data_IF_296263014244
#
_entry.id   IF_296263014244
#
_cell.length_a   1.000
_cell.length_b   1.000
_cell.length_c   1.000
_cell.angle_alpha   90.00
_cell.angle_beta   90.00
_cell.angle_gamma   90.00
#
_symmetry.space_group_name_H-M   'P 1'
#
loop_
_entity.id
_entity.type
_entity.pdbx_description
1 polymer ?
#
# COMPACT_ATOMS: atom_id res chain seq x y z
N UNK A 1 31.62 4.92 3.10
CA UNK A 1 30.16 3.82 2.58
C UNK A 1 29.03 4.99 3.57
N UNK A 2 28.10 4.94 2.89
CA UNK A 2 26.48 5.11 3.28
C UNK A 2 26.47 4.50 4.59
N UNK A 3 25.80 4.68 5.64
CA UNK A 3 25.42 3.31 6.83
C UNK A 3 23.62 3.54 6.26
N UNK A 4 23.45 2.55 6.11
CA UNK A 4 21.71 2.54 5.64
C UNK A 4 20.75 2.59 7.39
N UNK A 5 19.95 3.42 7.33
CA UNK A 5 19.03 3.52 8.82
C UNK A 5 17.73 2.24 7.93
N UNK A 6 18.11 1.28 8.86
CA UNK A 6 17.21 -0.14 8.80
C UNK A 6 15.71 0.22 9.45
N UNK A 7 15.61 1.18 10.18
CA UNK A 7 14.28 1.98 11.20
C UNK A 7 13.83 0.42 11.84
N UNK A 8 14.50 -0.41 12.41
CA UNK A 8 14.59 -1.81 13.51
C UNK A 8 13.78 -1.43 14.52
N UNK A 9 12.41 -1.80 14.81
CA UNK A 9 12.15 -1.75 16.27
C UNK A 9 12.70 -2.05 17.43
N UNK A 10 12.62 -1.12 18.61
CA UNK A 10 13.15 -1.55 19.52
C UNK A 10 12.71 -2.48 20.17
N UNK A 11 13.48 -3.11 21.00
CA UNK A 11 13.01 -4.43 22.49
C UNK A 11 13.62 -5.36 21.95
N UNK A 12 13.10 -6.88 22.57
CA UNK A 12 13.22 -8.32 22.22
C UNK A 12 12.85 -8.84 20.84
N UNK A 13 13.89 -9.35 20.21
CA UNK A 13 13.69 -10.11 18.91
C UNK A 13 12.28 -10.61 18.92
N UNK A 14 11.93 -11.53 20.05
CA UNK A 14 10.69 -12.37 19.98
C UNK A 14 9.12 -11.29 20.09
N UNK A 15 9.39 -10.09 20.71
CA UNK A 15 7.97 -8.89 20.77
C UNK A 15 8.16 -8.30 19.67
N UNK A 16 9.18 -8.03 19.50
CA UNK A 16 9.66 -6.39 18.58
C UNK A 16 8.86 -6.37 17.40
N UNK A 17 7.85 -6.83 16.38
CA UNK A 17 6.92 -6.56 15.65
C UNK A 17 5.76 -6.77 15.81
N UNK A 18 5.32 -7.66 17.44
CA UNK A 18 4.14 -7.44 17.80
C UNK A 18 3.96 -6.14 18.51
N UNK A 19 4.92 -5.68 18.94
CA UNK A 19 5.08 -4.41 20.18
C UNK A 19 5.16 -3.27 18.83
N UNK A 20 5.78 -3.65 17.96
CA UNK A 20 5.80 -2.28 17.00
C UNK A 20 4.44 -2.28 16.43
N UNK A 21 3.49 -2.98 16.29
CA UNK A 21 2.01 -3.26 15.36
C UNK A 21 1.42 -2.87 16.36
N UNK A 22 1.00 -3.38 17.09
CA UNK A 22 -0.02 -2.70 18.31
C UNK A 22 0.44 -1.18 18.81
N UNK A 23 1.56 -0.56 18.78
CA UNK A 23 1.73 0.97 18.93
C UNK A 23 1.22 1.43 17.79
N UNK A 24 1.24 1.30 16.42
CA UNK A 24 1.11 1.94 15.34
C UNK A 24 -0.33 2.38 15.50
N UNK A 25 -0.31 3.90 15.28
CA UNK A 25 -2.06 4.50 15.15
C UNK A 25 -2.52 3.86 13.94
N UNK A 26 -3.74 3.73 14.66
CA UNK A 26 -5.08 3.09 13.52
C UNK A 26 -5.45 4.30 12.88
N UNK A 27 -6.02 4.34 11.88
CA UNK A 27 -6.62 5.01 11.06
C UNK A 27 -8.05 4.40 11.47
N UNK A 28 -8.71 5.82 12.31
CA UNK A 28 -9.70 6.15 12.39
C UNK A 28 -11.09 6.19 11.36
N UNK A 29 -12.33 4.86 10.83
CA UNK A 29 -13.14 5.24 10.10
C UNK A 29 -13.64 6.45 9.56
N UNK A 30 -13.77 7.58 10.49
CA UNK A 30 -14.24 9.37 10.56
C UNK A 30 -13.21 10.03 9.55
N UNK A 31 -11.96 9.52 9.70
CA UNK A 31 -10.75 10.01 8.62
C UNK A 31 -9.87 9.90 7.70
N UNK A 32 -10.58 8.54 7.50
CA UNK A 32 -10.03 7.74 6.18
C UNK A 32 -10.10 8.67 5.06
N UNK A 33 -10.92 9.70 5.00
CA UNK A 33 -11.46 10.84 3.77
C UNK A 33 -10.00 11.03 3.57
N UNK A 34 -9.31 12.20 5.02
CA UNK A 34 -8.48 12.76 4.84
C UNK A 34 -6.87 12.50 4.64
N UNK A 35 -6.93 10.84 4.31
CA UNK A 35 -5.72 10.02 3.96
C UNK A 35 -5.78 9.98 2.38
N UNK A 36 -4.74 10.92 1.79
CA UNK A 36 -4.66 10.93 0.39
C UNK A 36 -3.93 8.91 -0.43
N UNK A 37 -4.19 8.75 -0.71
CA UNK A 37 -3.46 6.94 -0.75
C UNK A 37 -3.11 7.23 -2.82
N UNK A 38 -2.11 7.15 -3.03
CA UNK A 38 -1.23 7.12 -4.44
C UNK A 38 -0.98 5.86 -4.94
N UNK A 39 -1.68 5.13 -5.55
CA UNK A 39 -1.48 4.09 -6.38
C UNK A 39 -0.82 4.12 -7.80
N UNK A 40 0.68 3.74 -8.21
CA UNK A 40 0.76 3.88 -8.99
C UNK A 40 0.82 2.56 -9.84
N UNK A 41 0.31 2.63 -11.28
CA UNK A 41 0.26 1.36 -12.09
C UNK A 41 -1.25 0.99 -11.52
N UNK A 42 -2.43 0.94 -12.85
CA UNK A 42 -3.30 0.62 -12.62
C UNK A 42 -3.72 -0.91 -13.29
N UNK A 43 -2.26 -1.80 -13.14
CA UNK A 43 -2.50 -3.44 -13.43
C UNK A 43 -3.67 -4.13 -12.94
N UNK A 44 -3.62 -5.61 -12.80
CA UNK A 44 -4.78 -6.53 -12.09
C UNK A 44 -4.71 -5.89 -10.51
N UNK A 45 -3.25 -5.84 -9.65
CA UNK A 45 -3.36 -5.78 -8.76
C UNK A 45 -3.63 -4.13 -8.22
N UNK A 46 -2.91 -3.00 -9.30
CA UNK A 46 -2.96 -1.91 -8.72
C UNK A 46 -4.29 -1.30 -8.86
N UNK A 47 -5.46 -1.83 -9.84
CA UNK A 47 -6.17 -1.47 -10.13
C UNK A 47 -7.78 -2.32 -8.78
N UNK A 48 -7.59 -3.50 -8.58
CA UNK A 48 -8.23 -4.22 -7.21
C UNK A 48 -7.61 -3.40 -6.42
N UNK A 49 -6.37 -3.04 -5.57
CA UNK A 49 -6.00 -2.68 -4.72
C UNK A 49 -6.38 -0.89 -4.71
N UNK A 50 -6.34 0.10 -6.05
CA UNK A 50 -7.29 1.37 -5.74
C UNK A 50 -8.93 0.99 -5.24
N UNK A 51 -9.49 0.10 -5.76
CA UNK A 51 -11.01 0.29 -5.72
C UNK A 51 -11.43 -0.54 -4.60
N UNK A 52 -10.77 -1.54 -3.78
CA UNK A 52 -10.34 -1.41 -2.09
C UNK A 52 -10.63 -0.90 -1.20
N UNK A 53 -9.57 0.30 -1.60
CA UNK A 53 -9.11 1.04 -0.63
C UNK A 53 -10.02 2.20 -0.90
N UNK A 54 -11.07 2.63 -2.10
CA UNK A 54 -11.83 3.49 -2.43
C UNK A 54 -13.24 3.43 -1.79
N UNK A 55 -13.50 2.02 -1.91
CA UNK A 55 -14.46 1.25 -1.22
C UNK A 55 -14.74 1.66 0.44
N UNK A 56 -13.50 1.59 0.50
CA UNK A 56 -13.29 1.72 2.40
C UNK A 56 -13.32 3.43 2.63
N UNK A 57 -13.14 3.89 2.03
CA UNK A 57 -13.40 5.52 1.73
C UNK A 57 -12.24 6.40 1.86
N UNK A 58 -11.39 5.97 1.46
CA UNK A 58 -10.14 6.67 1.56
C UNK A 58 -10.10 7.50 0.07
N UNK A 59 -9.22 8.67 0.25
CA UNK A 59 -9.15 9.16 -0.67
C UNK A 59 -8.07 8.61 -1.98
N UNK A 60 -7.97 7.72 -2.94
CA UNK A 60 -7.58 7.16 -4.17
C UNK A 60 -7.15 7.97 -5.03
N UNK A 61 -6.19 8.14 -5.25
CA UNK A 61 -5.22 8.71 -6.44
C UNK A 61 -4.76 7.67 -7.07
N UNK A 62 -4.86 6.88 -8.36
CA UNK A 62 -4.39 6.32 -8.99
C UNK A 62 -3.24 7.12 -10.74
N UNK A 63 -2.45 6.63 -11.19
CA UNK A 63 -1.89 7.05 -11.93
C UNK A 63 -0.87 5.46 -12.79
N UNK A 64 -1.25 5.88 -13.97
CA UNK A 64 -1.18 5.28 -14.96
C UNK A 64 -0.01 5.75 -16.20
N UNK A 65 1.11 5.29 -16.33
CA UNK A 65 2.03 5.53 -17.28
C UNK A 65 1.39 5.52 -19.24
N UNK A 66 0.74 4.24 -18.67
CA UNK A 66 0.41 3.78 -20.31
C UNK A 66 -0.80 5.05 -20.70
N UNK A 67 -1.03 4.46 -22.18
CA UNK A 67 -1.74 5.53 -22.76
C UNK A 67 -3.52 4.74 -22.64
N UNK A 68 -3.89 3.55 -21.76
CA UNK A 68 -4.89 3.04 -21.53
C UNK A 68 -4.65 1.46 -19.94
N UNK A 69 -5.56 2.38 -19.18
CA UNK A 69 -5.42 1.71 -17.70
C UNK A 69 -5.27 -0.11 -18.26
N UNK A 70 -5.43 -0.26 -19.00
CA UNK A 70 -5.69 -1.79 -19.14
C UNK A 70 -4.46 -2.45 -20.05
N UNK A 71 -3.43 -1.51 -20.60
CA UNK A 71 -2.49 -1.82 -21.40
C UNK A 71 -0.90 -2.56 -20.53
N UNK A 72 -1.57 -2.50 -19.21
CA UNK A 72 -0.08 -3.50 -18.99
C UNK A 72 -0.73 -4.46 -18.76
N UNK A 73 -0.65 -5.17 -20.04
CA UNK A 73 -0.64 -7.03 -20.57
C UNK A 73 0.13 -8.04 -19.32
N UNK A 74 -0.76 -8.10 -18.44
CA UNK A 74 -0.10 -9.14 -16.80
C UNK A 74 -0.11 -10.95 -17.91
N UNK A 75 1.09 -10.61 -18.61
CA UNK A 75 1.84 -12.02 -18.49
C UNK A 75 2.17 -12.31 -17.50
N UNK A 76 2.15 -11.90 -16.46
CA UNK A 76 2.49 -12.41 -14.82
C UNK A 76 1.58 -12.68 -13.77
N UNK A 77 0.23 -12.46 -14.32
CA UNK A 77 -0.94 -12.77 -13.34
C UNK A 77 -1.88 -14.37 -14.10
N UNK A 78 -1.39 -14.74 -14.97
CA UNK A 78 -1.52 -15.93 -15.70
C UNK A 78 -1.01 -17.03 -15.07
N UNK A 79 -1.49 -17.62 -13.43
CA UNK A 79 -0.22 -18.52 -13.11
C UNK A 79 0.06 -19.79 -14.02
N UNK A 80 1.51 -19.94 -13.62
CA UNK A 80 2.15 -21.17 -13.91
C UNK A 80 3.25 -21.47 -13.15
#
# INVERSE_FOLDING_TARGET
MSVLDSKIPSGPIAQKWTSHKNNVRLVNPANKRNIDVIVIGTGLAGSSAAASLAEMGYNVKAFCFQDSPRRAHSIAAQGG
#
